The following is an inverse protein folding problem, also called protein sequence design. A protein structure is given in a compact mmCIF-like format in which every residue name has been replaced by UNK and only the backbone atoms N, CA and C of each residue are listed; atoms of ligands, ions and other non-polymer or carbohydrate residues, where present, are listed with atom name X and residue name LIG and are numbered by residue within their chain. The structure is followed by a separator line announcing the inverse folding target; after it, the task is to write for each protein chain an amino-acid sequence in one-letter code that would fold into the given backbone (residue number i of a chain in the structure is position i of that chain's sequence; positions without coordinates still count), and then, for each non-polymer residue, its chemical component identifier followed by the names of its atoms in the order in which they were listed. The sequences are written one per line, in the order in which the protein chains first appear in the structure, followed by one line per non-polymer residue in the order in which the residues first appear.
data_IF_865537822051
#
_entry.id   IF_865537822051
#
_cell.length_a   1.000
_cell.length_b   1.000
_cell.length_c   1.000
_cell.angle_alpha   90.00
_cell.angle_beta   90.00
_cell.angle_gamma   90.00
#
_symmetry.space_group_name_H-M   'P 1'
#
loop_
_entity.id
_entity.type
_entity.pdbx_description
1 polymer ?
#
# COMPACT_ATOMS: atom_id res chain seq x y z
N UNK A 1 9.30 14.52 0.00
CA UNK A 1 10.31 13.95 -1.31
C UNK A 1 8.58 13.79 -1.81
N UNK A 2 8.28 13.44 -3.63
CA UNK A 2 7.59 13.39 -4.59
C UNK A 2 8.05 12.41 -5.11
N UNK A 3 7.54 11.08 -5.43
CA UNK A 3 7.86 10.20 -6.45
C UNK A 3 6.77 9.59 -7.46
N UNK A 4 6.77 9.52 -8.68
CA UNK A 4 5.64 9.03 -9.68
C UNK A 4 6.42 7.61 -9.91
N UNK A 5 6.01 6.74 -9.64
CA UNK A 5 6.58 5.28 -10.11
C UNK A 5 5.36 4.61 -11.13
N UNK A 6 6.05 4.55 -12.46
CA UNK A 6 5.19 3.92 -13.60
C UNK A 6 5.72 2.39 -13.78
N UNK A 7 4.14 1.88 -13.86
CA UNK A 7 4.25 -0.32 -13.91
C UNK A 7 3.66 0.06 -15.59
N UNK A 8 4.03 -0.84 -16.18
CA UNK A 8 3.78 -0.70 -17.63
C UNK A 8 3.68 -2.24 -17.52
N UNK A 9 1.90 -2.97 -17.63
CA UNK A 9 1.91 -4.31 -18.09
C UNK A 9 3.19 -4.76 -19.28
N UNK A 10 3.04 -5.93 -19.23
CA UNK A 10 3.83 -6.90 -20.59
C UNK A 10 2.80 -7.20 -21.53
N UNK A 11 3.24 -7.85 -22.22
CA UNK A 11 2.43 -8.77 -23.31
C UNK A 11 1.39 -9.39 -22.67
N UNK A 12 1.71 -10.20 -21.82
CA UNK A 12 1.31 -11.32 -20.65
C UNK A 12 -0.12 -10.40 -20.41
N UNK A 13 0.72 -10.06 -19.12
CA UNK A 13 0.21 -8.86 -18.03
C UNK A 13 -1.06 -7.99 -18.89
N UNK A 14 -0.70 -7.47 -19.88
CA UNK A 14 -1.89 -6.53 -20.79
C UNK A 14 -3.31 -7.43 -20.71
N UNK A 15 -2.94 -8.76 -20.58
CA UNK A 15 -4.14 -9.37 -20.54
C UNK A 15 -4.99 -9.58 -19.56
N UNK A 16 -4.66 -9.26 -18.23
CA UNK A 16 -5.26 -9.47 -17.02
C UNK A 16 -6.20 -8.42 -16.79
N UNK A 17 -7.47 -8.10 -15.99
CA UNK A 17 -8.42 -7.42 -16.10
C UNK A 17 -7.95 -6.30 -14.57
N UNK A 18 -8.37 -5.34 -15.03
CA UNK A 18 -7.94 -4.14 -13.58
C UNK A 18 -7.61 -4.61 -12.18
N UNK A 19 -8.86 -5.49 -11.77
CA UNK A 19 -8.84 -5.99 -10.65
C UNK A 19 -7.57 -6.67 -10.26
N UNK A 20 -6.84 -7.38 -10.94
CA UNK A 20 -5.66 -8.20 -10.71
C UNK A 20 -4.35 -7.02 -10.39
N UNK A 21 -4.54 -6.14 -10.33
CA UNK A 21 -3.89 -4.80 -9.86
C UNK A 21 -4.08 -4.33 -8.78
N UNK A 22 -5.40 -5.11 -8.44
CA UNK A 22 -5.81 -4.05 -6.98
C UNK A 22 -5.10 -4.03 -5.73
N UNK A 23 -3.67 -5.06 -5.57
CA UNK A 23 -3.17 -5.78 -4.24
C UNK A 23 -1.73 -4.61 -4.66
N UNK A 24 -1.63 -3.71 -5.80
CA UNK A 24 -0.47 -2.72 -6.26
C UNK A 24 0.26 -1.86 -4.49
N UNK A 25 -1.43 -1.05 -4.54
CA UNK A 25 -1.14 -0.01 -3.69
C UNK A 25 -0.65 -0.65 -2.09
N UNK A 26 -0.97 -2.01 -1.27
CA UNK A 26 -0.65 -2.26 -0.46
C UNK A 26 1.03 -3.09 -0.45
N UNK A 27 1.52 -3.39 -1.64
CA UNK A 27 2.87 -3.76 -1.93
C UNK A 27 3.79 -2.74 -2.16
N UNK A 28 3.26 -1.40 -2.44
CA UNK A 28 3.52 -0.41 -2.36
C UNK A 28 4.09 0.25 -1.29
N UNK A 29 2.92 0.45 -0.16
CA UNK A 29 2.92 0.88 1.22
C UNK A 29 3.99 -0.19 1.89
N UNK A 30 4.26 -1.61 2.00
CA UNK A 30 5.56 -2.05 2.84
C UNK A 30 6.79 -1.59 1.45
N UNK A 31 7.04 -1.62 0.78
CA UNK A 31 8.12 -0.89 0.10
C UNK A 31 8.65 0.51 0.57
N UNK A 32 7.93 1.14 1.22
CA UNK A 32 7.85 2.45 1.41
C UNK A 32 8.14 2.45 2.71
N UNK A 33 7.77 1.79 3.76
CA UNK A 33 7.50 1.39 4.91
C UNK A 33 9.37 1.09 5.31
N UNK A 34 9.60 -0.16 4.78
CA UNK A 34 11.02 -0.31 4.43
C UNK A 34 11.96 0.36 4.15
N UNK A 35 11.70 1.41 3.44
CA UNK A 35 12.66 2.39 2.53
C UNK A 35 13.16 3.34 3.84
N UNK A 36 11.48 4.00 4.54
CA UNK A 36 11.44 4.36 5.77
C UNK A 36 12.34 4.28 6.67
N UNK A 37 12.06 2.63 7.43
CA UNK A 37 12.59 1.77 8.05
C UNK A 37 14.61 2.19 8.13
N UNK A 38 14.75 1.78 6.85
CA UNK A 38 15.93 1.33 6.81
C UNK A 38 16.88 3.45 6.91
N UNK A 39 16.20 4.47 5.96
CA UNK A 39 16.57 5.32 6.16
C UNK A 39 16.84 6.22 7.24
N UNK A 40 15.58 6.00 8.43
CA UNK A 40 15.17 6.73 9.40
C UNK A 40 15.21 5.64 10.96
N UNK A 41 15.58 4.66 10.98
CA UNK A 41 15.80 3.40 12.07
C UNK A 41 14.14 3.58 12.56
N UNK A 42 13.16 3.78 11.80
CA UNK A 42 11.28 3.97 12.43
C UNK A 42 10.92 3.16 11.48
N UNK A 43 9.97 1.94 11.95
CA UNK A 43 8.92 1.56 11.29
C UNK A 43 7.37 2.28 11.10
N UNK A 44 7.37 2.70 10.01
CA UNK A 44 5.85 3.34 9.84
C UNK A 44 4.64 2.60 10.30
N UNK A 45 3.39 2.42 10.88
CA UNK A 45 2.48 2.45 10.43
C UNK A 45 1.55 2.37 9.49
N UNK A 46 0.41 1.44 8.78
CA UNK A 46 0.05 1.66 7.87
C UNK A 46 -1.42 2.26 8.23
N UNK A 47 -2.14 2.95 8.11
CA UNK A 47 -3.72 3.23 7.84
C UNK A 47 -4.18 3.12 6.31
N UNK A 48 -5.13 2.04 6.45
CA UNK A 48 -6.11 1.40 5.37
C UNK A 48 -6.25 2.35 4.57
N UNK A 49 -6.15 2.18 2.77
CA UNK A 49 -5.16 1.23 1.93
C UNK A 49 -3.81 2.29 2.08
N UNK A 50 -3.85 3.38 2.14
CA UNK A 50 -2.77 4.28 1.14
C UNK A 50 -1.71 5.55 1.42
N UNK A 51 -1.77 5.35 3.55
CA UNK A 51 -1.16 6.29 4.33
C UNK A 51 -0.81 5.45 5.36
N UNK A 52 0.55 6.15 5.49
CA UNK A 52 1.89 5.49 6.18
C UNK A 52 1.80 6.49 7.40
N UNK A 53 1.82 6.22 8.62
CA UNK A 53 2.09 7.55 9.80
C UNK A 53 2.58 6.97 10.56
N UNK A 54 3.55 8.06 11.18
CA UNK A 54 4.40 7.38 12.58
C UNK A 54 3.75 8.26 13.90
N UNK A 55 3.88 7.94 14.74
CA UNK A 55 3.35 8.66 16.32
C UNK A 55 1.64 8.68 15.90
N UNK A 56 1.00 7.83 15.44
CA UNK A 56 -0.40 8.11 15.08
C UNK A 56 -0.62 9.42 13.97
N UNK A 57 0.19 9.66 13.36
CA UNK A 57 0.61 11.31 12.35
C UNK A 57 1.08 10.91 11.29
N UNK A 58 0.11 11.11 10.26
CA UNK A 58 0.56 11.00 9.09
C UNK A 58 1.22 11.88 8.26
N UNK A 59 2.49 11.13 7.29
CA UNK A 59 3.99 11.64 6.44
C UNK A 59 4.04 11.47 5.46
N UNK A 60 3.09 10.30 4.98
CA UNK A 60 3.18 9.85 3.52
C UNK A 60 1.63 9.63 3.09
N UNK A 61 1.55 9.63 1.99
CA UNK A 61 0.07 9.34 1.33
C UNK A 61 0.78 8.93 -0.01
N UNK A 62 0.19 7.65 -0.69
CA UNK A 62 0.16 6.88 -1.72
C UNK A 62 -1.36 7.39 -2.39
N UNK A 63 -1.14 6.43 -3.96
CA UNK A 63 -1.96 7.03 -5.00
C UNK A 63 -1.53 6.36 -5.96
N UNK A 64 -2.42 4.93 -6.81
CA UNK A 64 -2.37 3.71 -7.63
C UNK A 64 -3.58 4.23 -8.39
N UNK A 65 -2.96 5.10 -9.23
CA UNK A 65 -4.02 5.41 -10.76
C UNK A 65 -3.86 4.30 -11.90
N UNK A 66 -4.72 3.65 -12.72
CA UNK A 66 -4.73 3.31 -13.96
C UNK A 66 -5.16 3.48 -14.90
N UNK A 67 -4.77 3.46 -16.30
CA UNK A 67 -5.09 3.67 -17.26
C UNK A 67 -5.79 2.29 -18.35
N UNK A 68 -7.11 1.95 -18.32
CA UNK A 68 -7.26 1.16 -19.49
C UNK A 68 -7.40 1.21 -21.20
N UNK A 69 -7.24 0.66 -21.87
CA UNK A 69 -7.25 0.26 -22.84
C UNK A 69 -8.88 0.14 -23.60
N UNK A 70 -8.72 1.31 -24.59
CA UNK A 70 -10.18 1.11 -25.02
C UNK A 70 -11.03 0.23 -25.19
N UNK A 71 -12.63 0.55 -24.40
CA UNK A 71 -13.58 -0.59 -24.73
C UNK A 71 -13.22 -1.76 -24.18
N UNK A 72 -12.04 -1.67 -22.66
CA UNK A 72 -11.98 -2.55 -22.51
C UNK A 72 -11.48 -2.48 -20.90
N UNK A 73 -11.41 -3.52 -19.86
CA UNK A 73 -11.31 -3.68 -18.48
C UNK A 73 -9.54 -4.23 -18.08
N UNK A 74 -9.10 -3.65 -19.30
CA UNK A 74 -7.59 -4.17 -19.39
C UNK A 74 -6.65 -2.72 -19.07
N UNK A 75 -5.69 -2.86 -18.49
CA UNK A 75 -4.43 -2.05 -17.98
C UNK A 75 -3.68 -1.74 -19.02
N UNK A 76 -3.46 -0.61 -19.60
CA UNK A 76 -2.75 -0.01 -20.14
C UNK A 76 -1.61 0.42 -19.83
N UNK A 77 -1.83 1.28 -18.86
CA UNK A 77 -0.38 1.93 -17.81
C UNK A 77 -0.55 1.96 -15.93
N UNK A 78 0.21 1.78 -15.33
CA UNK A 78 -0.32 2.22 -13.65
C UNK A 78 0.72 3.01 -13.73
N UNK A 79 0.10 4.33 -12.77
CA UNK A 79 0.90 5.05 -12.16
C UNK A 79 0.58 5.21 -10.68
N UNK A 80 1.97 5.31 -9.53
CA UNK A 80 1.74 5.20 -8.20
C UNK A 80 1.96 6.36 -8.02
N UNK A 81 1.83 7.27 -7.37
CA UNK A 81 2.28 8.25 -6.65
C UNK A 81 2.40 8.40 -5.21
N UNK A 82 3.86 8.55 -4.69
CA UNK A 82 3.97 8.40 -3.67
C UNK A 82 4.12 10.40 -3.03
N UNK A 83 3.60 10.35 -2.31
CA UNK A 83 4.43 11.73 -1.59
C UNK A 83 4.83 11.61 0.24
N UNK A 84 5.86 12.06 1.14
CA UNK A 84 6.30 11.66 1.80
C UNK A 84 6.88 13.48 2.60
N UNK A 85 6.31 13.54 3.63
CA UNK A 85 6.56 14.39 4.40
C UNK A 85 8.59 14.28 4.98
N UNK A 86 8.86 14.94 4.08
CA UNK A 86 10.53 15.11 4.94
C UNK A 86 11.06 16.10 6.48
N UNK A 87 11.08 17.09 5.69
CA UNK A 87 11.36 18.47 6.52
C UNK A 87 10.81 19.32 6.68
N UNK A 88 9.43 18.95 6.37
CA UNK A 88 8.72 20.28 6.86
C UNK A 88 8.19 20.07 8.37
N UNK A 89 8.25 21.07 8.56
CA UNK A 89 7.62 21.47 10.41
C UNK A 89 6.66 21.79 10.82
N UNK A 90 5.93 21.94 11.75
CA UNK A 90 4.73 22.34 11.99
C UNK A 90 3.67 22.81 11.56
N UNK A 91 4.53 24.23 10.98
CA UNK A 91 4.27 25.55 11.22
C UNK A 91 4.03 25.54 9.62
N UNK A 92 4.47 24.97 8.91
CA UNK A 92 4.62 24.38 6.90
C UNK A 92 3.20 23.48 6.53
N UNK A 93 2.57 23.37 7.54
CA UNK A 93 1.16 22.81 7.82
C UNK A 93 -0.10 23.80 7.89
N UNK A 94 -1.14 23.61 7.53
CA UNK A 94 -2.69 24.30 7.56
C UNK A 94 -3.20 23.60 8.95
N UNK A 95 -3.43 24.59 9.69
CA UNK A 95 -3.92 24.84 10.86
C UNK A 95 -4.38 23.34 11.43
N UNK A 96 -5.11 23.40 11.07
CA UNK A 96 -6.67 22.50 10.50
C UNK A 96 -5.92 20.58 10.35
N UNK A 97 -4.63 20.70 9.79
CA UNK A 97 -4.00 19.48 9.94
C UNK A 97 -2.55 19.09 10.79
N UNK A 98 -1.90 20.34 11.73
CA UNK A 98 -0.95 20.60 12.35
C UNK A 98 -1.19 19.38 13.23
N UNK A 99 -2.19 18.84 13.90
CA UNK A 99 -2.07 17.70 14.88
C UNK A 99 -2.34 16.06 14.33
N UNK A 100 -2.77 16.08 13.05
CA UNK A 100 -2.80 15.22 12.12
C UNK A 100 -1.88 14.15 11.45
N UNK A 101 -0.95 15.51 10.56
CA UNK A 101 0.08 15.16 9.76
C UNK A 101 1.51 15.59 10.74
N UNK A 102 2.42 15.06 10.06
CA UNK A 102 3.98 14.64 10.20
C UNK A 102 5.25 14.90 9.40
N UNK A 103 6.15 15.09 9.64
CA UNK A 103 7.04 14.55 8.57
C UNK A 103 8.36 13.65 9.33
N UNK A 104 9.39 13.16 8.55
CA UNK A 104 10.24 12.12 8.66
C UNK A 104 11.36 13.20 10.23
N UNK A 105 11.43 14.52 9.72
CA UNK A 105 12.37 15.10 10.52
C UNK A 105 11.64 15.19 11.92
N UNK A 106 10.25 15.71 12.29
CA UNK A 106 9.17 15.91 12.93
C UNK A 106 9.80 14.25 14.13
N UNK A 107 9.82 13.30 13.24
CA UNK A 107 9.22 12.36 14.22
C UNK A 107 10.93 11.46 14.68
N UNK A 108 11.80 11.42 13.90
CA UNK A 108 13.22 11.35 14.43
C UNK A 108 13.71 12.30 15.05
N UNK A 109 13.41 13.25 15.07
CA UNK A 109 13.95 14.54 15.94
C UNK A 109 15.16 15.23 15.18
N UNK A 110 15.76 14.71 14.27
CA UNK A 110 16.62 15.14 13.19
C UNK A 110 16.40 15.01 11.94
N UNK A 111 17.03 15.78 11.26
CA UNK A 111 16.65 16.16 9.48
C UNK A 111 17.03 14.56 8.32
N UNK A 112 16.34 14.64 7.81
CA UNK A 112 16.44 13.42 7.24
C UNK A 112 16.56 13.40 5.46
N UNK A 113 18.02 12.88 5.25
CA UNK A 113 18.43 13.25 3.42
C UNK A 113 17.46 13.19 2.57
N UNK A 114 17.12 13.58 1.71
CA UNK A 114 15.72 13.78 1.16
C UNK A 114 16.72 12.86 -0.10
N UNK A 115 18.01 13.16 -0.12
CA UNK A 115 18.38 12.09 -1.71
C UNK A 115 18.80 10.77 -0.95
N UNK A 116 19.02 10.48 0.31
CA UNK A 116 19.13 8.79 1.10
C UNK A 116 17.87 8.67 0.71
N UNK A 117 17.22 8.89 1.16
CA UNK A 117 15.51 8.26 0.83
C UNK A 117 14.66 8.61 -0.48
N UNK A 118 15.20 9.36 -0.94
CA UNK A 118 14.97 9.10 -2.67
C UNK A 118 15.56 7.63 -3.26
N UNK A 119 16.36 7.45 -3.23
CA UNK A 119 17.20 6.42 -3.30
C UNK A 119 17.08 5.12 -3.10
N UNK A 120 16.05 5.16 -1.33
CA UNK A 120 16.22 3.85 -0.83
C UNK A 120 14.59 3.54 -1.63
N UNK A 121 14.03 4.81 -1.61
CA UNK A 121 12.51 4.15 -2.40
C UNK A 121 12.60 3.50 -3.60
N UNK A 122 13.83 3.86 -4.41
CA UNK A 122 13.84 3.64 -5.61
C UNK A 122 14.06 2.10 -5.63
N UNK A 123 15.43 1.57 -4.55
CA UNK A 123 15.59 0.12 -4.47
C UNK A 123 14.90 -0.59 -3.94
N UNK A 124 13.49 0.17 -2.89
CA UNK A 124 12.59 -0.65 -2.54
C UNK A 124 11.60 -0.80 -3.71
N UNK A 125 11.11 0.01 -4.69
CA UNK A 125 10.02 0.07 -5.28
C UNK A 125 10.56 -0.83 -6.30
N UNK A 126 11.54 -0.86 -7.01
CA UNK A 126 12.49 -2.42 -7.67
C UNK A 126 12.49 -3.60 -7.37
N UNK A 127 12.99 -3.99 -6.16
CA UNK A 127 12.77 -5.00 -5.38
C UNK A 127 11.46 -5.37 -5.61
N UNK A 128 10.37 -4.34 -5.17
CA UNK A 128 8.87 -4.56 -5.18
C UNK A 128 8.45 -5.17 -6.37
N UNK A 129 8.30 -4.50 -7.49
CA UNK A 129 8.64 -4.67 -8.91
C UNK A 129 8.34 -6.35 -8.78
N UNK A 130 10.03 -6.87 -8.59
CA UNK A 130 10.10 -7.90 -9.30
C UNK A 130 9.40 -9.37 -8.53
N UNK A 131 9.48 -9.14 -7.36
CA UNK A 131 8.52 -9.68 -6.29
C UNK A 131 7.24 -9.53 -6.87
N UNK A 132 6.43 -8.74 -7.04
CA UNK A 132 5.11 -8.33 -7.38
C UNK A 132 4.82 -9.08 -8.50
N UNK A 133 5.50 -9.03 -9.68
CA UNK A 133 5.59 -9.85 -10.96
C UNK A 133 5.53 -11.29 -11.08
N UNK A 134 6.25 -11.72 -9.80
CA UNK A 134 6.76 -13.03 -9.76
C UNK A 134 5.16 -13.77 -9.71
N UNK A 135 4.81 -13.06 -8.16
CA UNK A 135 3.74 -13.47 -7.54
C UNK A 135 2.34 -13.57 -8.53
N UNK A 136 2.45 -12.37 -8.96
CA UNK A 136 0.92 -12.10 -10.16
C UNK A 136 1.36 -12.91 -11.88
N UNK A 137 1.60 -13.40 -11.80
CA UNK A 137 2.28 -14.04 -13.29
C UNK A 137 1.84 -15.56 -12.41
N UNK A 138 2.38 -15.76 -11.33
CA UNK A 138 2.28 -17.18 -10.94
C UNK A 138 1.02 -17.54 -10.11
N UNK A 139 0.21 -16.81 -10.17
CA UNK A 139 -1.44 -16.44 -9.58
C UNK A 139 -2.57 -16.83 -11.02
N UNK A 140 -2.23 -16.05 -12.21
CA UNK A 140 -2.40 -15.69 -13.67
C UNK A 140 -2.50 -16.42 -14.27
N UNK A 141 -0.99 -16.93 -14.59
CA UNK A 141 -0.84 -17.84 -15.72
C UNK A 141 -0.78 -19.38 -15.40
N UNK A 142 -0.71 -20.14 -17.10
CA UNK A 142 -1.26 -21.63 -16.65
C UNK A 142 0.00 -22.28 -16.10
N UNK A 143 0.36 -23.16 -15.87
CA UNK A 143 1.65 -24.14 -15.34
C UNK A 143 2.33 -24.57 -16.48
N UNK A 144 1.75 -24.72 -17.51
CA UNK A 144 2.18 -25.00 -19.00
C UNK A 144 3.06 -23.83 -19.46
N UNK A 145 3.16 -22.67 -18.77
CA UNK A 145 3.72 -21.43 -19.41
C UNK A 145 4.61 -21.00 -18.34
N UNK A 146 4.37 -21.56 -17.64
CA UNK A 146 5.72 -21.61 -16.12
C UNK A 146 6.89 -22.06 -16.68
N UNK A 147 8.09 -21.63 -17.10
CA UNK A 147 9.00 -21.52 -17.79
C UNK A 147 9.80 -23.14 -17.60
N UNK A 148 9.79 -23.76 -18.65
CA UNK A 148 10.57 -24.80 -18.59
C UNK A 148 12.00 -24.86 -18.14
N UNK A 149 12.39 -24.65 -16.88
CA UNK A 149 14.05 -24.07 -16.49
C UNK A 149 13.86 -24.21 -15.27
N UNK A 150 13.70 -25.20 -14.50
CA UNK A 150 14.49 -25.53 -12.90
C UNK A 150 15.84 -25.94 -12.71
N UNK A 151 16.62 -24.40 -13.45
CA UNK A 151 17.52 -24.94 -12.44
C UNK A 151 18.20 -23.60 -11.77
N UNK A 152 17.86 -23.37 -10.98
CA UNK A 152 18.48 -22.95 -9.62
C UNK A 152 17.45 -22.16 -8.33
N UNK A 153 17.24 -22.95 -7.49
CA UNK A 153 17.26 -22.19 -6.07
C UNK A 153 17.35 -23.18 -5.07
N UNK A 154 18.73 -23.76 -4.65
CA UNK A 154 18.18 -24.77 -3.46
C UNK A 154 18.76 -23.96 -2.25
N UNK A 155 17.76 -23.78 -1.47
CA UNK A 155 17.04 -22.86 -0.47
C UNK A 155 15.70 -23.33 -0.01
N UNK A 156 15.49 -23.40 1.03
CA UNK A 156 14.38 -23.80 1.56
C UNK A 156 12.89 -23.16 1.23
N UNK A 157 11.73 -23.82 0.06
CA UNK A 157 10.67 -23.20 -0.55
C UNK A 157 9.86 -22.08 0.65
N UNK A 158 10.39 -20.48 0.09
CA UNK A 158 10.35 -19.39 0.47
C UNK A 158 8.70 -19.74 1.74
N UNK A 159 7.58 -19.15 2.53
CA UNK A 159 7.14 -18.20 2.69
C UNK A 159 6.33 -17.55 1.54
N UNK A 160 5.69 -17.94 0.88
CA UNK A 160 5.20 -17.15 -0.53
C UNK A 160 5.70 -15.86 -0.62
N UNK A 161 6.01 -15.19 -1.56
CA UNK A 161 6.40 -13.36 -1.56
C UNK A 161 5.08 -12.90 -1.25
N UNK A 162 3.83 -13.31 -1.57
CA UNK A 162 2.64 -12.37 -1.05
C UNK A 162 2.68 -12.98 0.42
N UNK A 163 2.74 -13.70 1.20
CA UNK A 163 2.96 -14.06 2.25
C UNK A 163 3.74 -13.51 3.21
N UNK A 164 5.11 -12.82 3.03
CA UNK A 164 5.66 -11.89 3.20
C UNK A 164 5.38 -10.39 2.99
N UNK A 165 4.76 -9.81 2.10
CA UNK A 165 4.14 -8.46 2.16
C UNK A 165 3.24 -8.53 2.99
N UNK A 166 2.18 -9.32 2.62
CA UNK A 166 1.02 -9.82 3.54
C UNK A 166 1.18 -9.78 4.95
N UNK A 167 1.91 -10.38 5.41
CA UNK A 167 2.25 -10.25 7.26
C UNK A 167 3.20 -9.36 7.51
N UNK A 168 4.02 -8.79 6.57
CA UNK A 168 4.76 -6.94 6.61
C UNK A 168 3.58 -6.16 6.98
N UNK A 169 2.24 -5.88 5.86
CA UNK A 169 1.41 -5.50 5.61
C UNK A 169 0.59 -5.35 7.14
N UNK A 170 0.00 -6.60 7.53
CA UNK A 170 -0.98 -7.25 8.36
C UNK A 170 -0.16 -6.76 9.86
N UNK A 171 0.95 -6.72 10.07
CA UNK A 171 2.22 -6.15 11.14
C UNK A 171 1.86 -4.53 11.50
N UNK A 172 1.81 -3.71 10.35
CA UNK A 172 1.74 -2.48 10.66
C UNK A 172 0.01 -1.88 10.50
N UNK A 173 -0.60 -2.66 10.44
CA UNK A 173 -2.36 -2.45 10.69
C UNK A 173 -2.50 -1.41 11.66
N UNK A 174 -2.50 -0.46 11.68
CA UNK A 174 -2.93 0.82 12.80
C UNK A 174 -4.60 0.30 13.36
N UNK A 175 -5.30 0.02 12.40
CA UNK A 175 -7.04 0.26 12.26
C UNK A 175 -7.36 -0.90 13.14
N UNK A 176 -6.61 -2.02 12.46
CA UNK A 176 -7.36 -3.55 13.22
C UNK A 176 -7.83 -3.36 14.95
N UNK A 177 -9.42 -3.99 14.71
CA UNK A 177 -10.04 -3.83 16.17
C UNK A 177 -10.43 -2.33 16.58
N UNK A 178 -10.32 -1.48 15.98
CA UNK A 178 -11.06 -0.06 15.85
C UNK A 178 -12.39 -0.21 15.13
N UNK A 179 -13.05 1.11 16.12
CA UNK A 179 -13.91 1.64 15.41
C UNK A 179 -13.56 2.86 14.18
N UNK A 180 -14.76 1.97 13.03
CA UNK A 180 -14.25 2.97 11.58
C UNK A 180 -15.62 3.75 11.59
N UNK A 181 -15.30 4.46 10.74
CA UNK A 181 -16.17 5.31 9.75
C UNK A 181 -16.00 4.98 8.38
N UNK A 182 -16.77 4.45 7.32
CA UNK A 182 -16.44 4.29 6.33
C UNK A 182 -17.49 4.72 5.23
N UNK A 183 -16.80 5.70 4.89
CA UNK A 183 -17.74 6.59 3.69
C UNK A 183 -17.45 6.31 2.32
N UNK A 184 -18.41 5.45 1.40
CA UNK A 184 -18.33 5.54 0.31
C UNK A 184 -19.32 6.49 -0.58
N UNK A 185 -19.74 6.38 -1.86
CA UNK A 185 -20.17 7.96 -3.06
C UNK A 185 -21.55 7.70 -2.62
N UNK A 186 -22.54 6.69 -1.84
CA UNK A 186 -23.75 6.24 -1.57
C UNK A 186 -23.73 7.18 0.11
N UNK A 187 -23.10 6.52 0.96
CA UNK A 187 -23.36 6.96 2.15
C UNK A 187 -22.10 6.65 3.52
N UNK A 188 -22.35 6.98 4.21
CA UNK A 188 -21.37 6.80 5.47
C UNK A 188 -22.13 6.10 6.28
N UNK A 189 -21.15 4.54 6.76
CA UNK A 189 -21.58 3.60 7.67
C UNK A 189 -20.62 3.33 8.98
N UNK A 190 -20.76 3.14 10.13
CA UNK A 190 -20.13 3.09 11.19
C UNK A 190 -19.62 0.98 11.21
N UNK A 191 -18.52 1.06 11.37
CA UNK A 191 -17.76 -0.51 11.40
C UNK A 191 -17.46 -1.01 12.49
N UNK A 192 -16.47 -1.88 12.52
CA UNK A 192 -15.45 -2.18 13.08
C UNK A 192 -14.59 -3.12 12.08
N UNK A 193 -13.62 -2.70 12.13
CA UNK A 193 -12.34 -3.03 11.71
C UNK A 193 -11.87 -4.65 12.32
N UNK A 194 -11.87 -5.53 11.29
CA UNK A 194 -11.48 -7.28 11.78
C UNK A 194 -10.02 -7.10 11.81
N UNK A 195 -9.81 -6.26 10.47
CA UNK A 195 -8.11 -6.40 9.95
C UNK A 195 -8.36 -6.38 8.14
N UNK A 196 -6.91 -7.14 8.27
CA UNK A 196 -6.61 -7.20 6.34
C UNK A 196 -6.93 -8.57 6.33
N UNK A 197 -8.11 -8.68 5.38
CA UNK A 197 -7.95 -10.02 4.51
C UNK A 197 -6.56 -10.19 3.57
N UNK A 198 -6.75 -11.51 3.09
CA UNK A 198 -5.50 -12.06 2.11
C UNK A 198 -5.08 -11.66 0.71
N UNK A 199 -6.60 -10.81 0.10
CA UNK A 199 -6.12 -9.74 -1.23
C UNK A 199 -5.79 -8.52 -0.50
N UNK A 200 -5.60 -8.03 1.14
CA UNK A 200 -5.20 -6.43 1.23
C UNK A 200 -6.93 -5.71 1.29
N UNK A 201 -7.61 -6.43 1.37
CA UNK A 201 -9.00 -5.88 1.60
C UNK A 201 -9.01 -5.49 3.29
N UNK A 202 -9.65 -4.55 3.68
CA UNK A 202 -10.41 -4.39 4.75
C UNK A 202 -11.64 -4.87 5.50
N UNK A 203 -11.47 -6.09 6.07
CA UNK A 203 -12.55 -6.70 6.93
C UNK A 203 -12.86 -6.01 7.68
N UNK A 204 -14.39 -5.78 7.63
CA UNK A 204 -15.06 -4.97 8.43
C UNK A 204 -15.91 -5.69 8.94
N UNK A 205 -16.88 -5.14 10.40
CA UNK A 205 -18.49 -5.42 10.82
C UNK A 205 -18.82 -4.59 10.89
N UNK A 206 -20.28 -4.09 10.07
CA UNK A 206 -20.87 -2.76 9.87
C UNK A 206 -21.76 -3.10 11.51
N UNK A 207 -22.11 -1.83 12.07
CA UNK A 207 -22.98 -1.67 13.32
C UNK A 207 -24.19 -1.57 13.06
N UNK A 208 -24.81 -0.92 11.82
CA UNK A 208 -25.98 -1.03 11.26
C UNK A 208 -26.88 -2.38 11.65
N UNK A 209 -26.06 -3.59 11.13
CA UNK A 209 -26.72 -4.48 10.28
C UNK A 209 -26.06 -5.68 10.87
N UNK A 210 -24.75 -5.68 11.52
CA UNK A 210 -23.96 -6.91 12.01
C UNK A 210 -23.11 -7.38 11.05
N UNK A 211 -23.43 -7.28 9.40
CA UNK A 211 -23.10 -7.92 8.66
C UNK A 211 -21.70 -7.63 8.47
N UNK A 212 -20.72 -8.62 7.60
CA UNK A 212 -19.22 -8.48 7.34
C UNK A 212 -19.11 -8.41 5.95
N UNK A 213 -18.00 -7.71 5.70
CA UNK A 213 -17.72 -7.25 4.60
C UNK A 213 -16.65 -6.86 4.17
N UNK A 214 -16.03 -7.66 3.08
CA UNK A 214 -14.63 -7.23 2.65
C UNK A 214 -14.20 -6.01 1.60
N UNK A 215 -13.79 -5.12 1.95
CA UNK A 215 -13.84 -3.77 1.44
C UNK A 215 -12.74 -3.57 0.49
N UNK A 216 -12.72 -3.18 -0.54
CA UNK A 216 -11.18 -2.93 -1.43
C UNK A 216 -11.06 -1.54 -1.57
N UNK A 217 -9.86 -1.00 -1.94
CA UNK A 217 -9.51 0.42 -1.69
C UNK A 217 -9.78 1.23 -3.47
N UNK A 218 -10.10 2.38 -3.72
CA UNK A 218 -10.47 3.09 -4.71
C UNK A 218 -11.37 3.80 -4.87
N UNK A 219 -12.92 3.83 -4.03
CA UNK A 219 -13.98 4.71 -3.77
C UNK A 219 -14.39 4.73 -2.13
N UNK A 220 -13.54 4.37 -1.92
CA UNK A 220 -13.71 3.72 -0.05
C UNK A 220 -12.94 5.02 0.73
N UNK A 221 -13.51 5.92 1.24
CA UNK A 221 -12.60 6.64 2.48
C UNK A 221 -13.20 5.79 4.00
N UNK A 222 -11.56 5.78 4.81
CA UNK A 222 -12.12 5.32 6.23
C UNK A 222 -11.21 5.88 7.26
N UNK A 223 -12.33 6.67 7.96
CA UNK A 223 -11.47 7.76 9.49
C UNK A 223 -12.03 6.85 10.87
N UNK A 224 -10.73 7.19 11.85
CA UNK A 224 -10.92 6.70 13.06
C UNK A 224 -12.42 7.14 13.52
N UNK A 225 -13.14 6.56 14.27
CA UNK A 225 -14.56 7.28 15.06
C UNK A 225 -13.78 7.56 16.99
N UNK A 226 -13.72 8.72 16.82
CA UNK A 226 -12.90 9.32 17.96
C UNK A 226 -14.07 9.00 19.14
N UNK A 227 -13.94 8.74 20.26
CA UNK A 227 -14.84 8.38 21.25
C UNK A 227 -15.14 9.52 21.97
#
# INVERSE_FOLDING_TARGET
VYLSYLLVPDEEEALFPASSFSTLTAYVCVAVSRAVSRVCGRTPDIKWVNDLQLDGRKFCGILTQMTLLPNSDRVQKIVTGIGVNVLEKKEDFPEDLRESVTSLAQTTGHPVSCVSLAAELILQLDRMREDWRREHRASFLPLSTQEKNPKRMNGSLPQTIRQSYLSAYRSMDVIKGKEIRVTDWKQEREARALGIGDNFELLVRFKDNGAEEALTGGEITVRLVEK
#
